data_IF_840839663002
#
_entry.id   IF_840839663002
#
_cell.length_a   1.000
_cell.length_b   1.000
_cell.length_c   1.000
_cell.angle_alpha   90.00
_cell.angle_beta   90.00
_cell.angle_gamma   90.00
#
_symmetry.space_group_name_H-M   'P 1'
#
loop_
_entity.id
_entity.type
_entity.pdbx_description
1 polymer ?
#
# COMPACT_ATOMS: atom_id res chain seq x y z
N UNK A 1 36.58 10.56 -45.31
CA UNK A 1 36.43 9.28 -44.84
C UNK A 1 36.79 9.66 -42.94
N UNK A 2 37.34 11.30 -42.76
CA UNK A 2 37.17 11.81 -41.13
C UNK A 2 35.64 12.08 -41.05
N UNK A 3 35.15 12.65 -41.54
CA UNK A 3 33.60 13.28 -41.44
C UNK A 3 32.52 12.03 -41.12
N UNK A 4 32.72 11.31 -42.24
CA UNK A 4 31.65 9.96 -41.78
C UNK A 4 31.83 9.14 -40.68
N UNK A 5 33.33 9.20 -40.16
CA UNK A 5 33.34 8.31 -38.91
C UNK A 5 33.30 8.91 -37.56
N UNK A 6 33.10 10.52 -38.18
CA UNK A 6 32.36 11.54 -36.86
C UNK A 6 30.99 11.41 -37.02
N UNK A 7 30.21 11.00 -37.93
CA UNK A 7 29.06 11.05 -38.42
C UNK A 7 28.26 9.90 -37.90
N UNK A 8 29.35 8.49 -37.94
CA UNK A 8 28.86 7.27 -37.60
C UNK A 8 29.02 7.40 -35.83
N UNK A 9 30.24 7.85 -35.08
CA UNK A 9 30.39 7.84 -33.70
C UNK A 9 28.97 8.91 -32.81
N UNK A 10 28.84 9.56 -33.87
CA UNK A 10 27.59 10.44 -33.33
C UNK A 10 26.60 9.99 -33.07
N UNK A 11 26.09 9.06 -34.44
CA UNK A 11 24.87 8.30 -34.49
C UNK A 11 24.64 7.17 -33.19
N UNK A 12 25.75 6.12 -32.92
CA UNK A 12 25.78 5.85 -31.76
C UNK A 12 25.65 6.23 -30.68
N UNK A 13 25.88 7.63 -30.42
CA UNK A 13 25.91 7.77 -29.27
C UNK A 13 24.31 8.24 -28.84
N UNK A 14 23.48 8.72 -29.73
CA UNK A 14 22.43 8.85 -29.88
C UNK A 14 21.57 8.21 -29.38
N UNK A 15 21.78 6.71 -30.12
CA UNK A 15 20.94 5.56 -30.14
C UNK A 15 21.19 4.96 -28.41
N UNK A 16 22.45 4.65 -28.18
CA UNK A 16 22.52 4.22 -26.47
C UNK A 16 21.54 5.28 -25.57
N UNK A 17 21.66 6.65 -25.87
CA UNK A 17 20.86 7.69 -25.20
C UNK A 17 19.59 8.24 -25.39
N UNK A 18 19.06 7.28 -26.34
CA UNK A 18 17.81 7.46 -26.15
C UNK A 18 17.21 5.77 -25.69
N UNK A 19 17.72 5.34 -25.49
CA UNK A 19 17.85 3.95 -25.03
C UNK A 19 17.76 4.00 -23.49
N UNK A 20 18.66 4.71 -22.68
CA UNK A 20 18.68 4.72 -21.43
C UNK A 20 17.78 6.01 -21.24
N UNK A 21 16.88 6.86 -22.17
CA UNK A 21 16.05 7.62 -21.42
C UNK A 21 14.83 7.04 -21.92
N UNK A 22 14.79 6.14 -22.34
CA UNK A 22 13.15 5.30 -22.42
C UNK A 22 13.18 4.65 -21.14
N UNK A 23 14.89 3.91 -20.85
CA UNK A 23 14.61 3.10 -19.69
C UNK A 23 14.16 3.85 -18.10
N UNK A 24 15.29 4.72 -18.00
CA UNK A 24 14.62 5.85 -16.98
C UNK A 24 13.18 6.53 -17.03
N UNK A 25 12.62 6.63 -18.01
CA UNK A 25 11.05 7.40 -18.02
C UNK A 25 10.14 5.78 -17.52
N UNK A 26 10.35 4.49 -18.18
CA UNK A 26 9.81 3.41 -17.18
C UNK A 26 10.43 3.36 -15.91
N UNK A 27 11.11 3.41 -15.38
CA UNK A 27 11.39 3.28 -14.21
C UNK A 27 10.80 4.93 -13.07
N UNK A 28 10.70 5.78 -13.68
CA UNK A 28 9.84 6.76 -12.77
C UNK A 28 8.42 6.82 -12.96
N UNK A 29 7.80 6.08 -14.35
CA UNK A 29 6.50 5.61 -14.38
C UNK A 29 6.21 4.43 -13.03
N UNK A 30 7.41 3.26 -13.04
CA UNK A 30 7.22 2.23 -12.11
C UNK A 30 7.10 3.38 -10.44
N UNK A 31 7.91 3.93 -10.12
CA UNK A 31 8.18 4.72 -9.27
C UNK A 31 6.66 5.46 -8.94
N UNK A 32 6.29 6.46 -10.15
CA UNK A 32 4.57 6.52 -9.68
C UNK A 32 3.51 6.01 -9.03
N UNK A 33 3.69 4.81 -9.82
CA UNK A 33 2.67 3.78 -9.56
C UNK A 33 2.84 3.49 -8.08
N UNK A 34 3.71 3.04 -7.39
CA UNK A 34 4.21 2.77 -5.90
C UNK A 34 3.89 3.57 -5.27
N UNK A 35 4.25 4.67 -5.29
CA UNK A 35 3.77 5.83 -4.76
C UNK A 35 2.27 5.99 -4.47
N UNK A 36 1.82 6.25 -5.53
CA UNK A 36 0.09 5.55 -6.02
C UNK A 36 -0.52 4.19 -4.84
N UNK A 37 0.01 3.43 -4.73
CA UNK A 37 -0.18 2.22 -4.05
C UNK A 37 0.16 2.55 -2.82
N UNK A 38 1.38 3.17 -2.48
CA UNK A 38 1.83 3.05 -1.11
C UNK A 38 0.82 4.26 -0.29
N UNK A 39 0.07 5.55 -0.84
CA UNK A 39 -0.65 6.41 -0.24
C UNK A 39 -2.23 5.73 0.04
N UNK A 40 -2.38 4.50 -1.13
CA UNK A 40 -3.75 3.53 -1.20
C UNK A 40 -3.54 2.96 0.28
N UNK A 41 -2.14 2.44 0.29
CA UNK A 41 -1.83 1.26 1.73
C UNK A 41 -2.31 2.05 3.21
N UNK A 42 -1.75 3.61 2.99
CA UNK A 42 -1.82 3.91 4.10
C UNK A 42 -3.17 4.53 4.33
N UNK A 43 -4.08 4.63 3.69
CA UNK A 43 -5.30 4.92 3.59
C UNK A 43 -6.28 3.75 4.25
N UNK A 44 -6.08 2.54 3.15
CA UNK A 44 -6.79 1.64 4.26
C UNK A 44 -6.46 0.84 5.49
N UNK A 45 -4.82 1.27 5.99
CA UNK A 45 -4.11 1.61 6.99
C UNK A 45 -5.19 1.76 8.21
N UNK A 46 -5.94 3.01 7.73
CA UNK A 46 -5.69 3.99 8.42
C UNK A 46 -7.47 3.88 8.86
N UNK A 47 -8.28 2.95 7.70
CA UNK A 47 -9.87 2.75 7.86
C UNK A 47 -9.67 1.51 8.37
N UNK A 48 -8.91 0.48 8.25
CA UNK A 48 -8.92 -0.98 9.15
C UNK A 48 -8.58 -0.76 10.46
N UNK A 49 -7.34 0.27 10.99
CA UNK A 49 -7.36 0.82 12.50
C UNK A 49 -8.54 1.50 13.19
N UNK A 50 -8.98 2.32 12.32
CA UNK A 50 -10.39 2.86 13.06
C UNK A 50 -11.15 1.96 13.37
N UNK A 51 -11.70 0.90 12.15
CA UNK A 51 -12.24 -0.43 12.23
C UNK A 51 -12.32 -0.90 13.53
N UNK A 52 -11.39 -1.30 13.83
CA UNK A 52 -10.48 -2.54 14.94
C UNK A 52 -10.92 -1.67 16.12
N UNK A 53 -10.15 -0.33 16.77
CA UNK A 53 -10.83 0.59 17.46
C UNK A 53 -11.80 0.60 18.01
N UNK A 54 -13.21 0.77 17.11
CA UNK A 54 -14.61 1.16 17.33
C UNK A 54 -14.82 -0.71 17.99
N UNK A 55 -14.48 -1.23 17.22
CA UNK A 55 -14.85 -3.10 17.54
C UNK A 55 -14.47 -2.77 19.34
N UNK A 56 -13.54 -2.58 19.73
CA UNK A 56 -12.62 -2.68 20.89
C UNK A 56 -13.31 -2.03 21.87
N UNK A 57 -13.78 -0.82 21.62
CA UNK A 57 -13.96 0.30 22.04
C UNK A 57 -15.82 0.22 22.80
N UNK A 58 -16.56 -0.29 21.36
CA UNK A 58 -17.70 -1.07 21.94
C UNK A 58 -18.21 -1.45 22.97
N UNK A 59 -18.55 -1.86 23.67
CA UNK A 59 -19.03 -2.29 24.56
C UNK A 59 -20.46 -3.08 24.17
N UNK A 60 -20.55 -4.41 24.64
CA UNK A 60 -21.56 -4.79 24.00
C UNK A 60 -22.85 -4.64 25.07
N UNK A 61 -23.60 -3.38 24.07
CA UNK A 61 -24.75 -2.73 25.14
C UNK A 61 -25.96 -3.37 24.27
N UNK A 62 -26.19 -4.04 25.69
CA UNK A 62 -27.92 -4.87 24.91
C UNK A 62 -29.05 -4.06 25.34
N UNK A 63 -28.56 -2.79 25.24
CA UNK A 63 -29.85 -1.98 25.79
C UNK A 63 -30.37 -1.11 24.49
N UNK A 64 -31.69 -1.34 23.68
CA UNK A 64 -31.98 -0.77 22.95
C UNK A 64 -32.30 0.62 23.07
N UNK A 65 -31.86 1.65 23.02
CA UNK A 65 -31.93 3.21 23.07
C UNK A 65 -33.82 3.44 22.81
N UNK A 66 -34.64 3.08 23.22
CA UNK A 66 -35.94 3.06 23.31
C UNK A 66 -36.60 3.51 24.61
N UNK A 67 -37.03 5.08 24.05
CA UNK A 67 -37.97 5.13 25.65
C UNK A 67 -39.19 4.59 25.32
N UNK A 68 -39.57 3.29 25.62
CA UNK A 68 -41.09 3.00 25.86
C UNK A 68 -40.70 1.76 26.67
N UNK A 69 -41.59 1.66 27.85
CA UNK A 69 -41.81 0.95 28.65
C UNK A 69 -42.61 -0.24 28.53
N UNK A 70 -41.98 -0.93 27.76
CA UNK A 70 -42.32 -2.88 27.86
C UNK A 70 -40.41 -3.68 27.38
N UNK A 71 -41.18 -4.55 28.53
CA UNK A 71 -40.05 -5.34 29.05
C UNK A 71 -39.09 -6.16 28.16
N UNK A 72 -37.93 -5.27 27.50
CA UNK A 72 -37.21 -5.40 26.70
C UNK A 72 -36.85 -7.28 27.34
N UNK A 73 -36.72 -8.34 26.26
CA UNK A 73 -36.10 -9.81 26.51
C UNK A 73 -35.03 -9.60 27.12
N UNK A 74 -34.65 -9.81 28.36
CA UNK A 74 -33.07 -10.66 28.94
C UNK A 74 -32.43 -11.25 27.57
N UNK A 75 -31.57 -11.05 26.73
CA UNK A 75 -30.82 -11.90 25.52
C UNK A 75 -30.58 -12.92 26.51
N UNK A 76 -30.46 -14.23 25.97
CA UNK A 76 -29.58 -15.39 26.02
C UNK A 76 -28.48 -15.64 26.55
N UNK A 77 -27.93 -16.06 27.32
CA UNK A 77 -26.51 -16.28 28.01
C UNK A 77 -25.68 -16.33 26.60
N UNK A 78 -26.38 -17.55 25.73
CA UNK A 78 -25.61 -18.17 24.59
C UNK A 78 -25.66 -17.17 23.51
N UNK A 79 -26.53 -16.03 23.75
CA UNK A 79 -25.92 -15.19 22.65
C UNK A 79 -25.44 -14.21 22.66
N UNK A 80 -24.84 -13.91 23.69
CA UNK A 80 -23.97 -13.22 24.37
C UNK A 80 -22.52 -13.63 24.09
N UNK A 81 -22.41 -14.83 24.60
CA UNK A 81 -21.01 -15.29 24.18
C UNK A 81 -20.80 -15.81 22.91
N UNK A 82 -22.14 -16.08 21.76
CA UNK A 82 -22.10 -15.58 20.59
C UNK A 82 -21.62 -14.43 20.25
N UNK A 83 -21.86 -13.43 20.14
CA UNK A 83 -21.53 -11.93 20.06
C UNK A 83 -20.10 -11.42 20.34
N UNK A 84 -19.51 -12.20 21.40
CA UNK A 84 -18.37 -11.79 22.41
C UNK A 84 -17.30 -12.07 21.31
N UNK A 85 -17.83 -13.67 20.72
CA UNK A 85 -16.87 -14.73 19.40
C UNK A 85 -16.76 -13.76 18.22
N UNK A 86 -17.77 -13.58 17.86
CA UNK A 86 -18.08 -12.99 16.33
C UNK A 86 -17.27 -11.39 16.89
N UNK A 87 -17.23 -10.57 17.57
CA UNK A 87 -16.42 -9.28 17.69
C UNK A 87 -15.02 -10.02 18.21
N UNK A 88 -14.50 -10.87 18.52
CA UNK A 88 -13.24 -11.34 18.87
C UNK A 88 -12.57 -12.18 17.65
N UNK A 89 -13.41 -12.39 16.77
CA UNK A 89 -13.11 -12.76 14.80
C UNK A 89 -12.65 -11.51 14.48
N UNK A 90 -13.93 -10.64 14.32
CA UNK A 90 -13.57 -9.31 13.52
C UNK A 90 -11.84 -8.83 13.83
N UNK A 91 -12.03 -8.32 15.61
CA UNK A 91 -10.63 -8.07 15.98
C UNK A 91 -9.38 -8.45 15.12
N UNK A 92 -9.84 -9.67 15.45
CA UNK A 92 -8.49 -10.85 14.74
C UNK A 92 -8.38 -10.47 13.26
N UNK A 93 -9.40 -10.62 12.60
CA UNK A 93 -8.92 -9.88 11.24
C UNK A 93 -8.84 -9.09 10.95
N UNK A 94 -8.80 -7.95 11.83
CA UNK A 94 -8.67 -6.20 11.10
C UNK A 94 -7.24 -6.51 11.28
N UNK A 95 -6.62 -7.16 12.77
CA UNK A 95 -5.32 -6.88 12.98
C UNK A 95 -4.27 -7.73 12.08
N UNK A 96 -5.14 -8.71 11.19
CA UNK A 96 -4.25 -9.98 10.17
C UNK A 96 -4.60 -9.20 8.81
N UNK A 97 -5.42 -8.08 8.64
CA UNK A 97 -5.27 -7.09 7.87
C UNK A 97 -4.09 -5.85 7.79
N UNK A 98 -4.00 -5.55 8.89
CA UNK A 98 -3.19 -4.50 9.27
C UNK A 98 -1.56 -5.09 9.03
N UNK A 99 -1.25 -5.80 9.48
CA UNK A 99 -0.09 -6.91 9.27
C UNK A 99 0.32 -7.06 8.04
N UNK A 100 -0.65 -7.26 7.13
CA UNK A 100 -0.38 -7.44 5.52
C UNK A 100 -0.11 -6.64 4.54
N UNK A 101 -1.06 -5.51 5.38
CA UNK A 101 -0.97 -3.94 4.88
C UNK A 101 0.96 -3.70 5.25
N UNK A 102 1.26 -3.39 6.54
CA UNK A 102 1.97 -3.46 6.60
C UNK A 102 3.58 -4.44 6.46
N UNK A 103 3.52 -5.49 5.82
CA UNK A 103 4.03 -6.31 4.76
C UNK A 103 4.31 -5.71 3.72
N UNK A 104 3.03 -4.89 2.72
CA UNK A 104 3.19 -4.79 1.33
C UNK A 104 3.67 -3.52 1.42
N UNK A 105 3.30 -2.45 2.39
CA UNK A 105 3.99 -1.15 2.28
C UNK A 105 6.06 -1.22 2.49
N UNK A 106 6.57 -2.14 3.66
CA UNK A 106 7.81 -2.43 3.15
C UNK A 106 8.01 -3.03 1.87
N UNK A 107 7.63 -4.37 1.42
CA UNK A 107 7.59 -4.52 0.16
C UNK A 107 7.87 -3.24 -0.76
N UNK A 108 7.04 -2.60 -1.42
CA UNK A 108 7.15 -1.04 -1.80
C UNK A 108 8.20 -0.38 -1.59
N UNK A 109 8.14 -0.19 -0.36
CA UNK A 109 9.38 0.49 -0.19
C UNK A 109 10.91 0.24 -0.25
N UNK A 110 11.14 -1.42 -0.66
CA UNK A 110 12.12 -2.23 -0.86
C UNK A 110 12.04 -1.83 -2.60
N UNK A 111 11.00 -1.98 -3.54
CA UNK A 111 11.09 -1.71 -4.70
C UNK A 111 11.27 -0.37 -5.14
N UNK A 112 11.00 0.81 -4.20
CA UNK A 112 11.25 2.17 -4.43
C UNK A 112 12.80 2.05 -4.22
N UNK A 113 13.56 1.35 -3.44
CA UNK A 113 14.72 1.76 -3.33
C UNK A 113 15.76 1.29 -4.21
N UNK A 114 15.02 -0.09 -4.70
CA UNK A 114 16.14 -0.62 -5.86
C UNK A 114 15.33 -0.19 -7.26
N UNK A 115 13.95 0.83 -7.44
CA UNK A 115 14.43 1.66 -8.66
C UNK A 115 15.10 2.76 -8.95
N UNK A 116 15.07 3.67 -7.20
CA UNK A 116 16.18 4.53 -7.52
C UNK A 116 17.78 4.43 -7.76
N UNK A 117 18.05 3.27 -7.49
CA UNK A 117 19.36 2.49 -7.53
C UNK A 117 19.79 2.28 -9.24
N UNK A 118 18.85 2.05 -9.63
CA UNK A 118 18.85 1.81 -11.47
C UNK A 118 18.86 2.99 -11.88
N UNK A 119 17.63 3.82 -11.49
CA UNK A 119 18.13 5.10 -12.26
C UNK A 119 19.58 5.80 -11.57
N UNK A 120 20.19 6.09 -10.79
CA UNK A 120 21.23 6.41 -10.49
C UNK A 120 22.32 5.45 -11.19
N UNK A 121 22.29 4.46 -11.55
CA UNK A 121 23.10 3.89 -12.09
C UNK A 121 22.99 4.25 -13.71
N UNK A 122 21.99 4.07 -14.28
CA UNK A 122 21.67 4.76 -15.79
C UNK A 122 22.23 6.25 -16.12
N UNK A 123 21.82 7.07 -14.80
CA UNK A 123 22.66 7.92 -15.42
C UNK A 123 23.89 8.63 -15.36
N UNK A 124 24.43 7.81 -14.20
CA UNK A 124 26.01 7.89 -14.04
C UNK A 124 26.28 7.14 -15.63
N UNK A 125 26.39 6.26 -16.29
CA UNK A 125 26.64 5.43 -17.45
C UNK A 125 26.60 6.44 -18.83
N UNK A 126 25.00 7.49 -18.40
CA UNK A 126 24.95 8.16 -19.33
C UNK A 126 26.05 9.56 -19.47
N UNK A 127 27.02 9.63 -18.67
CA UNK A 127 27.85 10.68 -18.37
C UNK A 127 29.57 10.35 -18.48
N UNK A 128 29.48 9.05 -18.56
CA UNK A 128 30.70 8.69 -19.24
C UNK A 128 31.01 8.11 -20.78
#
# INVERSE_FOLDING_TARGET
>A
MRIVLFLLLLALSLAIQADTGTQVRQLEKSLARIQQESQSIQQQFMMIQELRRNEISESPTLIPSIPSAKSVPVPKYEDLIRLQQEKQERIEKYTADLNRLYARYNELENEKQAILEQIKSLEQKTEE
#
